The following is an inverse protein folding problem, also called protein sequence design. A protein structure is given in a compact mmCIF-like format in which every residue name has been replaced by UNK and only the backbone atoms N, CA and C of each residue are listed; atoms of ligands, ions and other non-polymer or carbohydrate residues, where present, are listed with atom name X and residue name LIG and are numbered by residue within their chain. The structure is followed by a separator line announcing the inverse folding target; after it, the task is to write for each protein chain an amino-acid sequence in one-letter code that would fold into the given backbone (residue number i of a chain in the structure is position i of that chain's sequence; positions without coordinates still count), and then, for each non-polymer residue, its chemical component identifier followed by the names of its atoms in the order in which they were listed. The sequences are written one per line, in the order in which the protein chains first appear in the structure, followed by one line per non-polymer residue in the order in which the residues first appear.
data_IF_569370734976
#
_entry.id   IF_569370734976
#
_cell.length_a   1.000
_cell.length_b   1.000
_cell.length_c   1.000
_cell.angle_alpha   90.00
_cell.angle_beta   90.00
_cell.angle_gamma   90.00
#
_symmetry.space_group_name_H-M   'P 1'
#
loop_
_entity.id
_entity.type
_entity.pdbx_description
1 polymer ?
#
# COMPACT_ATOMS: atom_id res chain seq x y z
N UNK A 1 -57.29 48.52 8.81
CA UNK A 1 -57.12 46.76 8.49
C UNK A 1 -55.36 46.28 8.41
N UNK A 2 -55.38 45.71 9.55
CA UNK A 2 -53.80 45.29 9.79
C UNK A 2 -54.00 43.83 9.30
N UNK A 3 -52.68 43.62 8.36
CA UNK A 3 -52.28 42.28 7.95
C UNK A 3 -51.87 41.60 9.14
N UNK A 4 -52.29 41.09 9.71
CA UNK A 4 -51.16 39.48 10.36
C UNK A 4 -50.46 38.65 9.43
N UNK A 5 -48.90 39.22 10.22
CA UNK A 5 -47.98 38.09 9.27
C UNK A 5 -48.05 36.39 9.70
N UNK A 6 -48.26 35.62 8.36
CA UNK A 6 -48.26 34.60 8.56
C UNK A 6 -47.23 33.71 9.37
N UNK A 7 -47.59 32.67 10.36
CA UNK A 7 -46.69 31.98 10.89
C UNK A 7 -45.61 31.27 10.22
N UNK A 8 -44.70 31.04 10.67
CA UNK A 8 -42.95 30.35 9.53
C UNK A 8 -43.66 29.06 10.20
N UNK A 9 -43.60 28.08 9.77
CA UNK A 9 -43.65 26.53 10.35
C UNK A 9 -42.06 26.33 11.00
N UNK A 10 -42.29 25.87 12.26
CA UNK A 10 -40.77 25.48 12.91
C UNK A 10 -40.12 24.26 12.70
N UNK A 11 -39.31 24.29 12.77
CA UNK A 11 -38.35 22.18 12.46
C UNK A 11 -38.74 21.97 13.26
N UNK A 12 -39.71 20.57 13.08
CA UNK A 12 -39.67 19.33 13.76
C UNK A 12 -38.20 18.87 14.20
N UNK A 13 -37.81 19.20 15.72
CA UNK A 13 -36.68 19.10 16.27
C UNK A 13 -37.06 17.67 17.24
N UNK A 14 -37.03 16.88 15.97
CA UNK A 14 -37.00 15.21 16.81
C UNK A 14 -35.77 14.99 17.19
N UNK A 15 -35.44 14.02 18.06
CA UNK A 15 -34.07 13.56 19.42
C UNK A 15 -33.08 12.89 18.57
N UNK A 16 -33.59 12.47 17.28
CA UNK A 16 -32.33 11.70 16.87
C UNK A 16 -32.25 11.92 15.55
N UNK A 17 -31.63 12.99 15.38
CA UNK A 17 -30.45 13.64 13.93
C UNK A 17 -29.10 13.71 14.62
N UNK A 18 -28.64 12.46 15.40
CA UNK A 18 -26.87 12.41 15.41
C UNK A 18 -26.71 11.95 14.34
N UNK A 19 -26.00 13.08 13.45
CA UNK A 19 -24.96 12.71 12.15
C UNK A 19 -23.50 13.03 13.37
N UNK A 20 -23.24 11.62 13.26
CA UNK A 20 -21.88 11.46 13.96
C UNK A 20 -21.42 11.26 13.41
N UNK A 21 -19.81 12.04 12.82
CA UNK A 21 -19.12 12.23 12.22
C UNK A 21 -18.02 11.92 12.23
N UNK A 22 -18.22 10.27 12.13
CA UNK A 22 -17.54 9.08 12.43
C UNK A 22 -17.13 8.41 10.72
N UNK A 23 -15.46 8.74 10.82
CA UNK A 23 -15.19 7.76 9.71
C UNK A 23 -14.22 8.61 8.45
N UNK A 24 -15.05 9.89 8.51
CA UNK A 24 -14.59 10.00 6.96
C UNK A 24 -13.13 10.32 6.85
N UNK A 25 -12.34 11.54 7.95
CA UNK A 25 -10.85 11.59 8.06
C UNK A 25 -10.16 10.22 8.19
N UNK A 26 -10.84 9.59 9.22
CA UNK A 26 -10.33 8.02 9.31
C UNK A 26 -10.07 7.08 8.61
N UNK A 27 -10.79 7.39 7.50
CA UNK A 27 -11.18 6.29 6.71
C UNK A 27 -10.13 6.82 4.91
N UNK A 28 -9.88 8.15 4.74
CA UNK A 28 -8.78 8.69 4.77
C UNK A 28 -7.01 8.40 5.07
N UNK A 29 -7.42 8.56 6.47
CA UNK A 29 -6.43 8.19 6.88
C UNK A 29 -5.19 7.00 6.40
N UNK A 30 -6.77 5.76 6.81
CA UNK A 30 -6.40 4.14 6.70
C UNK A 30 -6.15 4.03 4.71
N UNK A 31 -6.91 4.78 3.69
CA UNK A 31 -6.48 4.71 2.62
C UNK A 31 -4.88 4.90 2.52
N UNK A 32 -5.30 5.94 2.55
CA UNK A 32 -3.51 6.78 2.54
C UNK A 32 -1.98 5.78 2.80
N UNK A 33 -2.22 5.35 4.33
CA UNK A 33 -1.39 4.20 5.17
C UNK A 33 -1.57 3.48 4.46
N UNK A 34 -2.81 2.28 3.54
CA UNK A 34 -2.88 1.18 3.28
C UNK A 34 -1.99 1.40 1.61
N UNK A 35 -2.35 3.12 0.98
CA UNK A 35 -1.51 3.21 -0.56
C UNK A 35 0.11 3.19 -0.11
N UNK A 36 0.33 4.14 0.89
CA UNK A 36 2.22 4.20 1.36
C UNK A 36 1.99 2.67 1.30
N UNK A 37 1.98 2.09 2.42
CA UNK A 37 2.39 0.49 2.43
C UNK A 37 2.48 -0.23 1.31
N UNK A 38 1.69 -0.26 -0.06
CA UNK A 38 1.37 -0.69 -1.05
C UNK A 38 2.85 -0.48 -2.13
N UNK A 39 3.09 1.24 -2.22
CA UNK A 39 3.97 1.92 -3.09
C UNK A 39 5.75 0.99 -2.24
N UNK A 40 5.47 1.28 -1.01
CA UNK A 40 6.98 1.32 -0.24
C UNK A 40 7.09 -0.15 -0.25
N UNK A 41 6.05 -1.45 -0.57
CA UNK A 41 6.12 -2.57 -0.35
C UNK A 41 6.55 -3.01 -1.48
N UNK A 42 6.29 -2.48 -2.72
CA UNK A 42 6.39 -3.04 -4.18
C UNK A 42 7.92 -2.22 -4.28
N UNK A 43 8.06 -1.39 -4.37
CA UNK A 43 9.76 -0.93 -4.25
C UNK A 43 11.01 -1.91 -3.56
N UNK A 44 10.54 -2.28 -2.45
CA UNK A 44 11.21 -2.73 -1.98
C UNK A 44 11.58 -4.31 -2.54
N UNK A 45 10.10 -5.12 -2.68
CA UNK A 45 10.00 -6.12 -3.43
C UNK A 45 11.12 -6.03 -4.42
N UNK A 46 10.41 -4.94 -5.48
CA UNK A 46 11.19 -4.74 -6.88
C UNK A 46 13.28 -4.84 -6.75
N UNK A 47 13.81 -4.29 -5.57
CA UNK A 47 15.00 -3.94 -5.32
C UNK A 47 15.28 -5.29 -5.04
N UNK A 48 15.08 -6.11 -4.45
CA UNK A 48 15.35 -7.48 -4.07
C UNK A 48 15.26 -8.11 -5.18
N UNK A 49 13.95 -8.32 -6.12
CA UNK A 49 13.88 -8.89 -7.32
C UNK A 49 15.20 -8.81 -8.21
N UNK A 50 15.60 -7.40 -8.47
CA UNK A 50 16.80 -6.82 -9.24
C UNK A 50 18.20 -6.97 -8.41
N UNK A 51 18.47 -7.09 -7.21
CA UNK A 51 19.70 -7.92 -6.54
C UNK A 51 19.90 -9.36 -6.77
N UNK A 52 18.73 -10.06 -7.24
CA UNK A 52 19.18 -11.44 -7.28
C UNK A 52 19.39 -11.80 -9.12
N UNK A 53 19.38 -11.03 -9.59
CA UNK A 53 19.18 -10.76 -11.08
C UNK A 53 20.91 -11.00 -11.40
N UNK A 54 21.11 -12.05 -12.20
CA UNK A 54 22.71 -12.59 -12.37
C UNK A 54 23.40 -13.19 -11.39
N UNK A 55 22.88 -13.72 -10.31
CA UNK A 55 23.41 -14.65 -9.44
C UNK A 55 23.60 -15.88 -9.95
N UNK A 56 24.88 -16.45 -9.59
CA UNK A 56 24.72 -17.84 -10.18
C UNK A 56 23.87 -18.63 -9.42
N UNK A 57 24.08 -18.78 -8.47
CA UNK A 57 22.65 -19.08 -7.40
C UNK A 57 21.61 -18.69 -7.34
N UNK A 58 20.57 -18.86 -8.23
CA UNK A 58 18.97 -18.51 -8.31
C UNK A 58 18.14 -19.03 -7.61
N UNK A 59 18.56 -20.81 -6.81
CA UNK A 59 17.92 -21.23 -5.65
C UNK A 59 17.87 -20.53 -4.63
N UNK A 60 18.45 -19.99 -4.37
CA UNK A 60 18.02 -18.98 -3.20
C UNK A 60 17.50 -17.41 -3.13
N UNK A 61 17.25 -17.09 -4.95
CA UNK A 61 15.79 -16.22 -4.71
C UNK A 61 15.06 -15.64 -4.28
N UNK A 62 14.09 -17.00 -3.65
CA UNK A 62 12.97 -16.87 -2.97
C UNK A 62 13.24 -16.55 -1.25
N UNK A 63 14.70 -17.13 -0.85
CA UNK A 63 14.86 -16.46 0.25
C UNK A 63 14.42 -15.11 0.34
N UNK A 64 15.62 -14.52 -0.19
CA UNK A 64 15.68 -13.22 -0.25
C UNK A 64 14.64 -12.18 -0.45
N UNK A 65 13.43 -12.71 -1.03
CA UNK A 65 12.14 -11.78 -1.34
C UNK A 65 11.50 -11.78 -0.16
N UNK A 66 11.47 -13.03 0.24
CA UNK A 66 10.82 -13.56 1.65
C UNK A 66 11.51 -12.61 2.80
N UNK A 67 12.38 -12.86 3.10
CA UNK A 67 13.00 -11.81 3.78
C UNK A 67 12.65 -10.18 3.77
N UNK A 68 12.82 -10.20 2.29
CA UNK A 68 12.35 -8.61 2.38
C UNK A 68 11.06 -8.25 2.62
N UNK A 69 10.05 -8.86 1.63
CA UNK A 69 8.71 -8.45 2.52
C UNK A 69 8.47 -8.81 3.88
N UNK A 70 8.64 -9.54 4.37
CA UNK A 70 8.28 -10.40 5.62
C UNK A 70 8.98 -9.39 7.03
N UNK A 71 10.08 -9.20 6.88
CA UNK A 71 11.45 -7.71 7.52
C UNK A 71 10.42 -6.79 7.49
N UNK A 72 9.92 -6.07 6.23
CA UNK A 72 9.63 -4.95 5.91
C UNK A 72 8.13 -4.91 6.90
N UNK A 73 7.27 -5.89 6.82
CA UNK A 73 6.04 -6.04 6.85
C UNK A 73 5.90 -5.75 8.67
N UNK A 74 6.78 -6.54 9.69
CA UNK A 74 7.45 -6.78 10.52
C UNK A 74 8.12 -5.35 11.46
N UNK A 75 8.86 -4.68 10.43
CA UNK A 75 9.12 -3.16 10.59
C UNK A 75 8.53 -2.39 10.84
N UNK A 76 7.54 -2.45 9.92
CA UNK A 76 6.03 -1.28 9.37
C UNK A 76 5.08 -1.76 10.91
N UNK A 77 4.84 -2.64 11.13
CA UNK A 77 3.72 -2.82 12.36
C UNK A 77 4.79 -2.36 13.40
N UNK A 78 5.94 -2.51 13.90
CA UNK A 78 6.60 -2.44 14.74
C UNK A 78 6.71 -0.47 15.31
N UNK A 79 6.87 -0.12 13.78
CA UNK A 79 7.08 1.71 13.78
C UNK A 79 6.16 1.95 14.13
N UNK A 80 4.94 1.32 13.75
CA UNK A 80 3.26 2.18 13.53
C UNK A 80 2.72 2.00 15.23
N UNK A 81 3.13 0.69 15.87
CA UNK A 81 2.73 0.73 16.89
C UNK A 81 3.29 1.18 18.12
N UNK A 82 5.02 1.27 17.93
CA UNK A 82 5.61 2.61 18.76
C UNK A 82 5.24 3.92 18.49
N UNK A 83 5.09 4.60 17.29
CA UNK A 83 4.26 5.77 17.33
C UNK A 83 3.10 6.04 17.80
N UNK A 84 2.23 4.71 17.42
CA UNK A 84 0.51 5.00 18.25
C UNK A 84 0.47 4.72 19.85
N UNK A 85 1.40 4.42 20.61
CA UNK A 85 1.51 4.66 21.72
C UNK A 85 1.34 6.00 22.29
N UNK A 86 2.01 6.66 21.63
CA UNK A 86 2.01 8.42 22.16
C UNK A 86 0.28 8.90 22.19
N UNK A 87 -0.12 9.53 23.32
CA UNK A 87 -1.01 10.15 23.47
C UNK A 87 -2.69 9.30 22.91
N UNK A 88 -2.57 7.96 23.77
CA UNK A 88 -3.67 7.39 23.62
C UNK A 88 -3.99 5.88 24.71
N UNK A 89 -4.60 5.45 24.78
CA UNK A 89 -5.18 4.70 25.95
C UNK A 89 -4.97 3.68 25.48
N UNK A 90 -4.70 2.44 26.20
CA UNK A 90 -4.85 0.69 26.08
C UNK A 90 -5.78 0.30 25.63
N UNK A 91 -7.18 0.48 25.25
CA UNK A 91 -8.18 -0.29 24.41
C UNK A 91 -8.35 0.61 23.40
N UNK A 92 -7.89 2.12 22.94
CA UNK A 92 -7.54 2.52 21.96
C UNK A 92 -6.30 2.08 21.24
N UNK A 93 -5.41 2.00 21.98
CA UNK A 93 -4.52 1.26 21.09
C UNK A 93 -4.07 -0.13 20.52
N UNK A 94 -4.72 -1.52 21.33
CA UNK A 94 -5.38 -2.53 21.19
C UNK A 94 -5.95 -2.67 19.42
N UNK A 95 -7.13 -1.38 19.50
CA UNK A 95 -7.89 -1.61 18.09
C UNK A 95 -6.79 -1.04 17.10
N UNK A 96 -6.45 0.26 17.17
CA UNK A 96 -5.54 0.67 16.16
C UNK A 96 -4.15 -0.27 15.65
N UNK A 97 -4.13 -1.08 16.78
CA UNK A 97 -2.97 -1.92 16.53
C UNK A 97 -3.41 -2.98 15.55
N UNK A 98 -4.10 -3.69 15.50
CA UNK A 98 -5.48 -4.51 14.61
C UNK A 98 -5.79 -3.96 13.30
N UNK A 99 -5.88 -2.45 13.09
CA UNK A 99 -6.01 -1.93 11.95
C UNK A 99 -4.84 -1.70 11.52
N UNK A 100 -3.54 -1.42 12.50
CA UNK A 100 -2.62 -1.35 11.26
C UNK A 100 -1.50 -2.40 10.83
N UNK A 101 -1.92 -3.44 11.45
CA UNK A 101 -1.97 -5.41 11.00
C UNK A 101 -2.46 -5.52 9.56
N UNK A 102 -3.97 -4.83 9.37
CA UNK A 102 -4.23 -5.05 8.19
C UNK A 102 -4.27 -3.79 7.12
N UNK A 103 -3.76 -2.80 7.68
CA UNK A 103 -3.64 -1.62 6.76
C UNK A 103 -1.86 -2.23 6.08
N UNK A 104 -1.59 -2.54 6.55
CA UNK A 104 0.15 -3.51 6.34
C UNK A 104 0.20 -4.51 5.55
N UNK A 105 -1.02 -4.90 5.37
CA UNK A 105 -1.12 -6.53 4.15
C UNK A 105 -0.78 -5.91 3.10
N UNK A 106 -1.23 -4.84 2.28
CA UNK A 106 -0.27 -4.53 1.02
C UNK A 106 1.34 -5.00 0.73
N UNK A 107 2.02 -4.72 2.10
CA UNK A 107 3.45 -5.32 2.13
C UNK A 107 3.54 -6.71 1.69
N UNK A 108 3.01 -7.53 2.41
CA UNK A 108 2.94 -9.00 2.15
C UNK A 108 2.31 -9.46 0.77
N UNK A 109 1.29 -8.77 0.59
CA UNK A 109 0.80 -8.64 -0.93
C UNK A 109 1.95 -8.55 -1.94
N UNK A 110 2.89 -7.49 -1.77
CA UNK A 110 3.59 -7.47 -2.97
C UNK A 110 4.66 -8.36 -3.57
N UNK A 111 5.45 -9.35 -2.15
CA UNK A 111 6.22 -10.02 -2.49
C UNK A 111 5.70 -11.55 -2.49
N UNK A 112 4.57 -11.72 -2.36
CA UNK A 112 4.00 -13.57 -2.08
C UNK A 112 4.35 -14.16 -3.66
N UNK A 113 3.33 -12.72 -4.61
CA UNK A 113 3.61 -13.26 -6.23
C UNK A 113 4.78 -13.67 -6.18
N UNK A 114 5.72 -12.83 -6.30
CA UNK A 114 7.16 -12.80 -7.01
C UNK A 114 8.19 -14.22 -6.14
N UNK A 115 7.59 -14.29 -4.89
CA UNK A 115 8.10 -15.60 -3.82
C UNK A 115 8.02 -16.48 -4.34
N UNK A 116 6.43 -17.05 -4.92
CA UNK A 116 6.13 -18.37 -5.49
C UNK A 116 6.60 -18.35 -6.67
N UNK A 117 6.90 -17.11 -7.65
CA UNK A 117 7.45 -17.69 -8.49
C UNK A 117 9.07 -18.25 -8.59
N UNK A 118 9.72 -17.78 -7.65
CA UNK A 118 10.99 -17.91 -7.55
C UNK A 118 11.35 -19.36 -6.23
N UNK A 119 9.89 -19.17 -6.01
CA UNK A 119 10.20 -21.24 -5.09
C UNK A 119 9.55 -21.76 -6.46
N UNK A 120 9.07 -21.83 -7.61
CA UNK A 120 9.18 -22.39 -8.41
C UNK A 120 10.60 -22.66 -9.38
N UNK A 121 11.22 -21.53 -9.49
CA UNK A 121 12.77 -21.42 -9.78
C UNK A 121 13.40 -22.28 -9.25
N UNK A 122 13.16 -22.50 -8.14
CA UNK A 122 14.18 -23.48 -6.89
C UNK A 122 14.04 -24.98 -6.72
N UNK A 123 12.38 -24.99 -7.86
CA UNK A 123 12.12 -26.68 -8.02
C UNK A 123 12.21 -26.87 -9.81
N UNK A 124 13.16 -26.23 -10.28
CA UNK A 124 13.07 -26.54 -11.85
C UNK A 124 12.03 -26.26 -12.31
N UNK A 125 10.93 -25.34 -12.05
CA UNK A 125 9.45 -25.53 -12.96
C UNK A 125 9.80 -24.68 -14.56
N UNK A 126 10.59 -23.40 -13.77
CA UNK A 126 10.62 -22.12 -14.22
C UNK A 126 11.94 -22.10 -15.17
N UNK A 127 12.43 -21.68 -15.92
CA UNK A 127 13.99 -21.13 -16.28
C UNK A 127 14.29 -19.59 -15.56
N UNK A 128 15.21 -19.29 -14.61
CA UNK A 128 15.33 -18.28 -14.13
C UNK A 128 15.42 -17.17 -14.50
N UNK A 129 15.75 -16.62 -16.03
CA UNK A 129 15.49 -15.23 -16.63
C UNK A 129 14.58 -15.01 -16.96
N UNK A 130 13.04 -15.68 -17.39
CA UNK A 130 11.80 -15.09 -17.89
C UNK A 130 11.41 -15.16 -16.92
N UNK A 131 11.93 -15.91 -15.53
CA UNK A 131 10.69 -16.03 -14.26
C UNK A 131 11.19 -14.81 -13.31
N UNK A 132 12.59 -14.20 -13.48
CA UNK A 132 12.65 -12.70 -13.30
C UNK A 132 12.22 -11.33 -13.55
N UNK A 133 12.27 -12.09 -15.04
CA UNK A 133 11.64 -10.69 -15.40
C UNK A 133 10.00 -10.84 -15.43
N UNK A 134 9.37 -11.55 -15.33
CA UNK A 134 7.85 -11.89 -15.01
C UNK A 134 7.77 -11.16 -13.51
N UNK A 135 8.40 -11.79 -12.79
CA UNK A 135 8.31 -11.27 -11.47
C UNK A 135 8.60 -9.68 -11.08
N UNK A 136 9.52 -8.94 -12.05
CA UNK A 136 9.90 -7.75 -11.78
C UNK A 136 8.69 -6.89 -12.71
N UNK A 137 7.92 -7.67 -13.89
CA UNK A 137 7.29 -7.44 -14.46
C UNK A 137 5.70 -7.25 -13.94
N UNK A 138 5.17 -8.19 -12.58
CA UNK A 138 4.31 -7.81 -12.11
C UNK A 138 3.98 -7.08 -11.01
N UNK A 139 5.47 -6.73 -10.64
CA UNK A 139 5.87 -5.32 -8.89
C UNK A 139 5.16 -4.33 -9.76
N UNK A 140 6.34 -3.64 -11.30
CA UNK A 140 6.08 -2.96 -11.95
C UNK A 140 4.61 -2.33 -12.54
N UNK A 141 4.17 -3.57 -12.69
CA UNK A 141 2.10 -2.89 -12.77
C UNK A 141 1.99 -2.79 -11.90
N UNK A 142 2.36 -3.50 -10.63
CA UNK A 142 1.48 -3.46 -9.50
C UNK A 142 2.21 -1.73 -9.27
N UNK A 143 3.11 -1.33 -9.36
CA UNK A 143 3.11 0.14 -9.53
C UNK A 143 2.59 0.82 -10.01
N UNK A 144 2.35 0.92 -11.48
CA UNK A 144 1.69 1.69 -12.52
C UNK A 144 0.37 1.77 -11.86
N UNK A 145 -0.41 0.51 -11.25
CA UNK A 145 -1.96 0.56 -11.50
C UNK A 145 -1.98 1.24 -9.85
N UNK A 146 -1.24 2.16 -9.47
CA UNK A 146 -1.16 3.05 -8.21
C UNK A 146 -1.64 4.18 -8.51
N UNK A 147 -1.31 4.59 -10.01
CA UNK A 147 -1.73 5.62 -10.29
C UNK A 147 -3.41 5.52 -10.50
N UNK A 148 -3.98 4.53 -10.77
CA UNK A 148 -5.76 4.02 -10.50
C UNK A 148 -5.95 4.30 -9.31
N UNK A 149 -5.44 3.26 -8.24
CA UNK A 149 -6.29 3.43 -7.11
C UNK A 149 -5.89 5.36 -6.71
N UNK A 150 -4.95 5.89 -6.99
CA UNK A 150 -5.44 6.96 -6.10
C UNK A 150 -6.19 7.89 -6.85
N UNK A 151 -6.73 7.84 -8.32
CA UNK A 151 -7.67 8.20 -8.89
C UNK A 151 -9.46 8.00 -8.19
N UNK A 152 -9.08 7.20 -7.98
CA UNK A 152 -10.65 6.16 -7.03
C UNK A 152 -10.55 7.02 -5.80
N UNK A 153 -9.41 6.94 -5.17
CA UNK A 153 -9.46 7.67 -4.03
C UNK A 153 -9.69 9.13 -3.69
N UNK A 154 -9.48 9.99 -4.94
CA UNK A 154 -9.56 11.10 -5.37
C UNK A 154 -10.76 11.71 -5.93
N UNK A 155 -11.61 10.96 -6.10
CA UNK A 155 -12.85 11.28 -6.28
C UNK A 155 -12.65 11.78 -7.99
N UNK A 156 -11.32 11.99 -8.56
CA UNK A 156 -11.19 12.76 -9.91
C UNK A 156 -11.60 11.72 -11.03
N UNK A 157 -11.77 12.74 -12.56
CA UNK A 157 -12.99 11.87 -13.38
C UNK A 157 -11.10 11.61 -14.38
N UNK A 158 -11.05 10.81 -14.94
CA UNK A 158 -10.00 9.85 -15.39
C UNK A 158 -8.89 10.61 -16.94
N UNK A 159 -7.75 11.52 -16.56
CA UNK A 159 -7.62 12.00 -17.47
C UNK A 159 -5.97 11.41 -18.43
N UNK A 160 -6.11 11.55 -19.49
CA UNK A 160 -4.37 11.56 -20.00
C UNK A 160 -3.08 11.68 -18.71
N UNK A 161 -3.21 12.88 -17.57
CA UNK A 161 -2.32 12.91 -16.83
C UNK A 161 -2.38 11.96 -15.63
N UNK A 162 -3.50 11.40 -15.61
CA UNK A 162 -3.38 10.16 -14.14
C UNK A 162 -2.85 8.86 -15.18
N UNK A 163 -2.24 8.62 -16.51
CA UNK A 163 -2.02 7.31 -16.40
C UNK A 163 -0.28 8.13 -16.34
N UNK A 164 0.09 9.28 -16.93
CA UNK A 164 1.07 9.36 -16.61
C UNK A 164 1.88 9.84 -14.88
N UNK A 165 1.03 9.69 -14.35
CA UNK A 165 1.34 9.29 -12.74
C UNK A 165 0.91 8.15 -11.94
N UNK A 166 0.81 7.70 -12.73
CA UNK A 166 1.46 5.73 -12.87
C UNK A 166 2.10 5.27 -13.04
N UNK A 167 2.73 6.04 -14.77
CA UNK A 167 4.23 5.36 -14.85
C UNK A 167 5.22 6.25 -14.00
N UNK A 168 5.14 7.42 -13.64
CA UNK A 168 6.04 8.28 -12.71
C UNK A 168 6.62 7.81 -11.54
N UNK A 169 4.89 7.01 -10.97
CA UNK A 169 5.35 6.51 -9.72
C UNK A 169 6.12 5.25 -9.98
N UNK A 170 5.67 4.41 -10.99
CA UNK A 170 6.43 3.13 -11.40
C UNK A 170 8.15 3.37 -11.63
N UNK A 171 8.35 4.52 -12.66
CA UNK A 171 9.43 4.65 -13.08
C UNK A 171 10.39 5.38 -11.72
N UNK A 172 9.99 6.24 -10.76
CA UNK A 172 10.32 6.48 -9.25
C UNK A 172 10.93 5.07 -8.72
N UNK A 173 10.09 4.11 -8.76
CA UNK A 173 10.17 3.23 -7.69
C UNK A 173 10.81 2.07 -8.28
N UNK A 174 11.33 2.28 -9.96
CA UNK A 174 11.95 1.34 -10.28
C UNK A 174 13.81 2.12 -10.12
N UNK A 175 14.01 3.33 -10.03
CA UNK A 175 14.70 4.59 -9.98
C UNK A 175 15.39 4.30 -8.47
N UNK A 176 14.21 4.00 -7.34
CA UNK A 176 14.73 3.75 -6.25
C UNK A 176 15.16 2.46 -5.63
N UNK A 177 14.33 1.50 -6.10
CA UNK A 177 15.02 0.31 -6.62
C UNK A 177 16.33 0.29 -7.41
N UNK A 178 16.62 0.38 -8.35
CA UNK A 178 18.25 0.43 -8.54
C UNK A 178 19.48 1.16 -7.92
N UNK A 179 18.77 2.14 -6.91
CA UNK A 179 20.06 3.00 -6.27
C UNK A 179 20.29 2.19 -5.21
N UNK A 180 18.93 1.31 -4.42
CA UNK A 180 19.10 0.44 -3.26
C UNK A 180 20.36 -0.56 -3.71
N UNK A 181 19.76 -1.51 -4.82
CA UNK A 181 21.14 -2.65 -5.43
C UNK A 181 22.18 -1.82 -5.16
N UNK A 182 22.40 -1.00 -6.43
CA UNK A 182 23.71 -0.05 -6.63
C UNK A 182 24.79 0.16 -5.47
N UNK A 183 24.23 0.25 -4.19
CA UNK A 183 24.69 0.70 -2.73
C UNK A 183 24.62 -0.34 -1.83
N UNK A 184 23.79 -1.34 -2.07
CA UNK A 184 24.02 -2.73 -1.90
C UNK A 184 24.83 -3.71 -1.93
N UNK A 185 25.37 -3.83 -2.78
CA UNK A 185 26.51 -4.42 -3.66
C UNK A 185 27.66 -3.63 -4.13
#
# INVERSE_FOLDING_TARGET
MTKVPAARPRPISGPLNRHFPVDEDLSDDRARSRLSAYVYGNILVLAAIIGTVGSEDHAHSWVIVLATFLTTYLAHIFAHNVGERIGRTEAEHETHLREGIRDAAPILSSGMVPMLIFVGVAREWFNPVPAEIVAAGLVVLRLASTGLAVERLSGRKASAATLWSGVGIAAAGIVIALIKVRFSH
#
